data_IF_565157462498
#
_entry.id   IF_565157462498
#
_cell.length_a   1.000
_cell.length_b   1.000
_cell.length_c   1.000
_cell.angle_alpha   90.00
_cell.angle_beta   90.00
_cell.angle_gamma   90.00
#
_symmetry.space_group_name_H-M   'P 1'
#
loop_
_entity.id
_entity.type
_entity.pdbx_description
1 polymer ?
#
# COMPACT_ATOMS: atom_id res chain seq x y z
N UNK A 1 -2.39 -21.89 -17.63
CA UNK A 1 -3.02 -21.23 -16.24
C UNK A 1 -3.11 -19.87 -16.78
N UNK A 2 -4.65 -18.92 -16.01
CA UNK A 2 -4.53 -18.00 -16.76
C UNK A 2 -3.57 -16.66 -15.62
N UNK A 3 -3.30 -16.05 -16.35
CA UNK A 3 -2.16 -14.82 -16.40
C UNK A 3 -2.90 -14.00 -14.66
N UNK A 4 -2.22 -12.96 -14.21
CA UNK A 4 -3.31 -12.21 -13.50
C UNK A 4 -1.77 -11.09 -12.72
N UNK A 5 -2.54 -10.01 -13.92
CA UNK A 5 -1.44 -8.66 -13.76
C UNK A 5 -1.70 -7.56 -12.67
N UNK A 6 -1.17 -6.87 -12.21
CA UNK A 6 -1.63 -5.47 -11.24
C UNK A 6 0.03 -4.60 -11.41
N UNK A 7 -0.60 -3.39 -10.41
CA UNK A 7 0.22 -1.89 -10.50
C UNK A 7 0.56 -2.05 -9.10
N UNK A 8 1.93 -1.78 -9.42
CA UNK A 8 2.28 -0.84 -7.95
C UNK A 8 2.53 0.62 -8.36
N UNK A 9 1.69 1.06 -7.72
CA UNK A 9 1.85 3.30 -8.15
C UNK A 9 3.69 3.33 -7.21
N UNK A 10 4.09 4.34 -7.57
CA UNK A 10 5.42 4.71 -6.85
C UNK A 10 5.28 4.99 -5.42
N UNK A 11 4.39 5.40 -5.30
CA UNK A 11 4.08 5.38 -3.63
C UNK A 11 4.42 3.85 -2.91
N UNK A 12 3.78 2.79 -4.07
CA UNK A 12 4.56 1.59 -3.23
C UNK A 12 5.46 0.90 -3.77
N UNK A 13 6.43 1.32 -4.29
CA UNK A 13 7.50 0.47 -5.04
C UNK A 13 8.21 0.47 -4.01
N UNK A 14 8.64 1.33 -3.33
CA UNK A 14 10.32 1.69 -2.08
C UNK A 14 9.65 2.11 -0.98
N UNK A 15 10.08 2.08 0.07
CA UNK A 15 10.20 2.44 1.39
C UNK A 15 10.72 3.94 1.49
N UNK A 16 11.40 3.82 0.46
CA UNK A 16 12.22 5.71 0.27
C UNK A 16 11.37 6.20 -0.84
N UNK A 17 11.17 7.44 -1.41
CA UNK A 17 11.23 7.99 -2.57
C UNK A 17 12.47 7.62 -3.81
N UNK A 18 11.68 7.51 -4.71
CA UNK A 18 12.74 7.08 -5.91
C UNK A 18 12.78 8.14 -6.47
N UNK A 19 13.79 8.54 -6.76
CA UNK A 19 14.49 9.74 -7.95
C UNK A 19 13.94 9.12 -9.68
N UNK A 20 14.89 7.46 -9.25
CA UNK A 20 14.39 6.64 -10.66
C UNK A 20 13.89 5.19 -10.09
N UNK A 21 12.51 4.94 -10.55
CA UNK A 21 12.33 3.56 -10.69
C UNK A 21 12.92 2.37 -11.19
N UNK A 22 13.67 2.72 -12.06
CA UNK A 22 14.50 1.43 -13.02
C UNK A 22 15.71 1.55 -12.59
N UNK A 23 15.90 2.22 -11.77
CA UNK A 23 17.26 2.00 -11.49
C UNK A 23 17.06 0.80 -10.16
N UNK A 24 16.55 0.60 -9.53
CA UNK A 24 15.77 -0.19 -8.30
C UNK A 24 15.29 -1.96 -8.32
N UNK A 25 14.18 -1.97 -9.73
CA UNK A 25 13.22 -2.71 -10.04
C UNK A 25 13.81 -3.31 -11.62
N UNK A 26 14.12 -4.37 -11.41
CA UNK A 26 14.40 -4.56 -13.01
C UNK A 26 13.39 -5.61 -13.97
N UNK A 27 13.20 -5.46 -14.77
CA UNK A 27 12.09 -5.57 -15.92
C UNK A 27 12.46 -7.52 -15.87
N UNK A 28 11.34 -8.44 -15.74
CA UNK A 28 11.50 -9.70 -15.23
C UNK A 28 12.31 -10.26 -14.12
N UNK A 29 12.33 -9.35 -13.21
CA UNK A 29 12.74 -9.51 -11.73
C UNK A 29 11.35 -10.55 -10.74
N UNK A 30 12.36 -11.41 -10.17
CA UNK A 30 11.05 -11.77 -9.01
C UNK A 30 11.29 -11.35 -7.64
N UNK A 31 9.90 -10.33 -7.39
CA UNK A 31 10.12 -9.41 -6.02
C UNK A 31 9.20 -10.31 -5.33
N UNK A 32 8.97 -10.32 -4.18
CA UNK A 32 8.19 -10.72 -2.90
C UNK A 32 6.96 -9.13 -3.40
N UNK A 33 6.17 -9.39 -3.17
CA UNK A 33 5.01 -8.20 -3.46
C UNK A 33 3.74 -8.51 -2.05
N UNK A 34 3.27 -7.23 -1.80
CA UNK A 34 1.63 -7.69 -1.41
C UNK A 34 0.92 -7.11 -1.89
N UNK A 35 -0.44 -7.86 -1.65
CA UNK A 35 -1.85 -7.62 -2.61
C UNK A 35 -2.75 -6.64 -1.70
N UNK A 36 -2.28 -4.83 -1.91
CA UNK A 36 -3.08 -3.97 -1.79
C UNK A 36 -5.00 -3.93 -1.54
N UNK A 37 -5.17 -4.11 -2.77
CA UNK A 37 -6.52 -4.63 -3.25
C UNK A 37 -7.25 -5.18 -4.17
N UNK A 38 -7.84 -5.40 -4.16
CA UNK A 38 -8.79 -6.00 -5.16
C UNK A 38 -9.94 -5.68 -5.87
N UNK A 39 -9.99 -5.67 -6.90
CA UNK A 39 -11.47 -5.19 -7.61
C UNK A 39 -11.61 -6.45 -8.63
N UNK A 40 -12.28 -7.12 -8.65
CA UNK A 40 -12.22 -8.08 -9.78
C UNK A 40 -12.81 -7.54 -10.99
N UNK A 41 -14.72 -7.07 -10.41
CA UNK A 41 -15.29 -6.41 -11.45
C UNK A 41 -14.51 -5.13 -12.55
N UNK A 42 -13.54 -4.89 -11.80
CA UNK A 42 -12.77 -3.59 -12.67
C UNK A 42 -11.86 -4.04 -12.93
N UNK A 43 -11.72 -5.27 -13.17
CA UNK A 43 -9.70 -6.17 -13.07
C UNK A 43 -8.57 -5.26 -12.82
N UNK A 44 -8.95 -5.04 -11.75
CA UNK A 44 -8.18 -4.11 -10.96
C UNK A 44 -7.31 -5.03 -9.76
N UNK A 45 -5.73 -5.01 -9.44
CA UNK A 45 -5.04 -5.59 -8.35
C UNK A 45 -4.09 -4.47 -8.41
N UNK A 46 -4.11 -4.34 -7.22
CA UNK A 46 -2.97 -2.85 -6.46
C UNK A 46 -1.81 -3.89 -5.77
N UNK A 47 -1.04 -3.61 -5.64
CA UNK A 47 -0.07 -4.03 -5.34
C UNK A 47 1.38 -3.49 -4.21
N UNK A 48 1.99 -3.65 -3.96
CA UNK A 48 3.35 -2.84 -3.09
C UNK A 48 4.55 -4.07 -2.89
N UNK A 49 5.58 -3.48 -3.28
CA UNK A 49 6.83 -4.27 -3.04
C UNK A 49 7.67 -3.29 -1.91
N UNK A 50 6.88 -2.22 -1.03
CA UNK A 50 7.82 -1.75 0.03
C UNK A 50 7.73 -3.07 1.01
N UNK A 51 9.15 -3.05 1.57
CA UNK A 51 10.05 -4.00 2.35
C UNK A 51 8.72 -3.91 3.48
N UNK A 52 9.29 -2.52 4.27
CA UNK A 52 8.47 -2.48 5.21
C UNK A 52 6.78 -3.00 5.46
N UNK A 53 6.41 -2.70 4.16
CA UNK A 53 4.65 -3.81 4.33
C UNK A 53 4.66 -5.22 3.60
N UNK A 54 5.67 -5.74 3.13
CA UNK A 54 6.01 -6.88 2.62
C UNK A 54 6.64 -7.64 3.79
N UNK A 55 7.56 -7.33 4.95
CA UNK A 55 8.26 -7.40 5.78
C UNK A 55 7.30 -7.68 7.53
N UNK A 56 6.35 -6.41 7.32
CA UNK A 56 5.38 -6.00 8.44
C UNK A 56 5.29 -6.93 9.35
N UNK A 57 5.39 -7.17 10.98
CA UNK A 57 4.94 -8.32 11.76
C UNK A 57 3.83 -7.58 12.82
N UNK A 58 3.18 -5.94 11.87
CA UNK A 58 2.31 -5.33 12.53
C UNK A 58 0.70 -6.11 12.30
N UNK A 59 -0.68 -5.96 13.02
CA UNK A 59 -1.45 -6.28 12.62
C UNK A 59 -1.98 -6.11 11.13
N UNK A 60 -2.46 -5.95 9.99
CA UNK A 60 -3.05 -5.73 8.72
C UNK A 60 -4.44 -5.31 8.79
N UNK A 61 -4.62 -3.93 9.05
CA UNK A 61 -6.01 -3.65 9.07
C UNK A 61 -6.12 -3.28 7.44
N UNK A 62 -7.44 -4.72 6.90
CA UNK A 62 -8.13 -4.67 5.94
C UNK A 62 -9.04 -4.61 5.66
N UNK A 63 -10.20 -4.40 6.57
CA UNK A 63 -11.84 -4.39 6.29
C UNK A 63 -11.53 -3.24 7.74
N UNK A 64 -12.84 -2.35 7.60
CA UNK A 64 -13.15 -1.23 8.83
C UNK A 64 -13.63 -1.96 10.01
N UNK A 65 -14.72 -3.39 9.82
CA UNK A 65 -14.43 -4.05 11.24
C UNK A 65 -13.28 -4.47 12.10
N UNK A 66 -12.51 -4.72 10.90
CA UNK A 66 -11.13 -5.16 12.07
C UNK A 66 -10.53 -3.90 13.10
N UNK A 67 -11.08 -2.86 12.45
CA UNK A 67 -10.63 -1.51 13.08
C UNK A 67 -11.33 -0.97 14.81
N UNK A 68 -9.95 -1.69 15.69
CA UNK A 68 -10.35 -1.53 16.76
C UNK A 68 -9.46 -0.06 17.64
N UNK A 69 -10.05 0.28 18.40
CA UNK A 69 -8.96 1.17 19.20
C UNK A 69 -8.22 0.61 19.88
N UNK A 70 -6.87 1.47 19.84
CA UNK A 70 -5.83 0.50 20.11
C UNK A 70 -4.66 -0.08 19.22
N UNK A 71 -5.71 -0.46 17.88
CA UNK A 71 -4.79 -1.37 16.87
C UNK A 71 -3.51 -0.26 16.35
N UNK A 72 -2.39 -1.04 15.91
CA UNK A 72 -1.22 -0.34 15.13
C UNK A 72 -0.81 -0.98 13.84
N UNK A 73 -1.15 -0.42 13.01
CA UNK A 73 -0.96 -1.25 11.40
C UNK A 73 0.16 -0.67 10.70
N UNK A 74 0.97 -1.26 9.56
CA UNK A 74 1.57 -0.31 8.79
C UNK A 74 0.71 0.39 7.61
N UNK A 75 0.60 1.52 7.42
CA UNK A 75 -0.32 1.70 6.03
C UNK A 75 0.83 2.59 5.44
N UNK A 76 0.38 3.41 4.14
CA UNK A 76 0.75 4.43 3.20
C UNK A 76 0.08 5.81 2.99
N UNK A 77 0.99 6.41 3.15
CA UNK A 77 0.45 7.61 3.01
C UNK A 77 -0.09 8.33 1.55
N UNK A 78 -0.99 8.08 0.78
CA UNK A 78 -1.75 8.25 -0.51
C UNK A 78 -1.76 9.91 -0.78
N UNK A 79 -2.08 10.56 -0.38
CA UNK A 79 -2.24 11.81 -0.05
C UNK A 79 -1.99 12.46 1.22
N UNK A 80 -0.88 13.74 1.10
CA UNK A 80 -0.80 14.74 1.60
C UNK A 80 -1.76 16.11 1.55
N UNK A 81 -2.17 16.47 2.11
CA UNK A 81 -3.33 18.17 2.10
C UNK A 81 -2.84 18.95 3.40
N UNK A 82 -2.92 20.26 3.00
CA UNK A 82 -2.68 21.10 4.38
C UNK A 82 -3.00 21.02 5.41
N UNK A 83 -4.12 20.13 5.63
CA UNK A 83 -4.47 19.85 7.34
C UNK A 83 -4.65 18.82 7.42
N UNK A 84 -4.23 17.72 6.63
CA UNK A 84 -4.86 16.35 6.83
C UNK A 84 -3.95 15.49 6.40
N UNK A 85 -3.32 13.97 6.80
CA UNK A 85 -2.73 13.03 5.76
C UNK A 85 -4.05 12.00 5.77
N UNK A 86 -4.27 11.64 4.34
CA UNK A 86 -4.97 10.68 3.67
C UNK A 86 -4.20 8.92 3.79
N UNK A 87 -4.23 7.69 4.76
CA UNK A 87 -3.36 6.98 4.80
C UNK A 87 -4.38 5.46 4.04
N UNK A 88 -3.62 4.71 3.10
CA UNK A 88 -4.51 3.48 2.66
C UNK A 88 -3.62 2.67 3.56
N UNK A 89 -4.66 1.46 3.66
CA UNK A 89 -4.54 0.08 4.42
C UNK A 89 -4.41 -0.80 3.71
N UNK A 90 -4.43 -2.26 3.86
CA UNK A 90 -4.37 -3.36 3.71
C UNK A 90 -6.69 -3.92 3.15
N UNK A 91 -6.83 -4.31 1.90
CA UNK A 91 -8.17 -4.23 1.68
C UNK A 91 -8.82 -3.05 1.19
N UNK A 92 -8.06 -1.88 0.64
CA UNK A 92 -8.78 -0.50 0.08
C UNK A 92 -9.14 0.20 1.21
N UNK A 93 -9.19 0.05 2.71
CA UNK A 93 -9.12 0.90 3.96
C UNK A 93 -8.85 1.95 3.78
N UNK A 94 -9.35 3.31 4.39
CA UNK A 94 -8.40 4.55 4.22
C UNK A 94 -8.98 5.17 5.89
N UNK A 95 -7.95 5.20 6.13
CA UNK A 95 -8.19 6.38 7.26
C UNK A 95 -7.24 7.47 6.96
N UNK A 96 -7.83 8.90 7.93
CA UNK A 96 -7.54 10.49 7.78
C UNK A 96 -6.76 10.46 8.88
N UNK A 97 -5.14 11.26 9.21
CA UNK A 97 -5.12 11.93 10.25
C UNK A 97 -4.98 13.73 9.80
N UNK A 98 -5.68 14.26 10.90
CA UNK A 98 -5.73 15.31 10.55
C UNK A 98 -4.62 16.07 11.29
N UNK A 99 -4.09 17.06 11.23
CA UNK A 99 -2.55 18.23 11.58
C UNK A 99 -3.99 18.85 13.20
N UNK A 100 -2.71 18.42 13.69
CA UNK A 100 -2.69 19.86 15.53
C UNK A 100 -2.85 20.80 14.95
N UNK A 101 -3.41 21.97 14.80
CA UNK A 101 -3.24 23.05 14.55
C UNK A 101 -2.50 23.74 16.35
#
# INVERSE_FOLDING_TARGET
GYEVYGRAAPAHLTDKALAKPQAKLKVGGKHACLVMYVDAAKAKLVLSLKRALVESKLPRLASYEAATRGLVSDGVVEEVRPSALIVGFLGGTKGVVFGSG
#
